data_IF_125818334132
#
_entry.id   IF_125818334132
#
_cell.length_a   1.000
_cell.length_b   1.000
_cell.length_c   1.000
_cell.angle_alpha   90.00
_cell.angle_beta   90.00
_cell.angle_gamma   90.00
#
_symmetry.space_group_name_H-M   'P 1'
#
loop_
_entity.id
_entity.type
_entity.pdbx_description
1 polymer ?
#
# COMPACT_ATOMS: atom_id res chain seq x y z
N UNK A 1 -18.09 -0.29 -8.58
CA UNK A 1 -16.94 0.12 -7.85
C UNK A 1 -16.68 -0.65 -6.51
N UNK A 2 -15.51 -1.52 -6.68
CA UNK A 2 -15.53 -2.63 -5.03
C UNK A 2 -14.15 -1.70 -4.91
N UNK A 3 -14.01 -1.67 -3.33
CA UNK A 3 -13.25 -0.70 -2.71
C UNK A 3 -12.56 -2.31 -1.29
N UNK A 4 -11.67 -2.37 -2.05
CA UNK A 4 -11.10 -3.37 -1.00
C UNK A 4 -9.88 -2.79 0.28
N UNK A 5 -10.69 -2.94 1.73
CA UNK A 5 -9.51 -2.92 2.48
C UNK A 5 -8.70 -3.64 3.08
N UNK A 6 -7.52 -4.06 2.82
CA UNK A 6 -6.15 -4.88 2.96
C UNK A 6 -6.32 -4.33 4.20
N UNK A 7 -6.97 -5.13 5.14
CA UNK A 7 -6.60 -5.78 6.82
C UNK A 7 -6.38 -7.25 6.81
N UNK A 8 -5.24 -7.26 7.65
CA UNK A 8 -5.17 -9.00 8.32
C UNK A 8 -4.87 -8.36 9.18
N UNK A 9 -5.97 -8.61 10.68
CA UNK A 9 -5.93 -9.10 11.81
C UNK A 9 -5.36 -10.21 12.10
N UNK A 10 -3.95 -10.43 13.27
CA UNK A 10 -3.61 -11.74 13.33
C UNK A 10 -4.55 -12.39 15.13
N UNK A 11 -5.35 -13.25 14.17
CA UNK A 11 -5.91 -13.89 15.43
C UNK A 11 -5.82 -15.74 14.71
N UNK A 12 -4.72 -16.22 15.93
CA UNK A 12 -4.86 -17.58 16.03
C UNK A 12 -4.31 -18.59 14.85
N UNK A 13 -3.41 -18.13 14.01
CA UNK A 13 -2.92 -18.66 12.94
C UNK A 13 -1.60 -19.75 13.68
N UNK A 14 -1.69 -21.46 13.47
CA UNK A 14 -0.62 -21.87 14.68
C UNK A 14 0.60 -22.17 14.10
N UNK A 15 0.94 -21.88 12.32
CA UNK A 15 2.43 -21.37 12.22
C UNK A 15 2.69 -20.12 12.06
N UNK A 16 4.04 -19.48 11.79
CA UNK A 16 4.18 -18.01 11.25
C UNK A 16 3.84 -17.84 10.06
N UNK A 17 2.99 -16.64 10.20
CA UNK A 17 2.41 -15.59 9.17
C UNK A 17 3.76 -14.55 8.98
N UNK A 18 4.21 -14.92 7.58
CA UNK A 18 5.26 -13.89 6.81
C UNK A 18 4.36 -13.13 5.66
N UNK A 19 5.28 -12.11 5.73
CA UNK A 19 4.68 -10.73 4.56
C UNK A 19 4.26 -11.43 3.23
N UNK A 20 5.23 -13.05 2.81
CA UNK A 20 4.41 -13.11 1.30
C UNK A 20 3.07 -13.87 1.42
N UNK A 21 3.24 -14.46 2.96
CA UNK A 21 1.57 -14.96 3.32
C UNK A 21 0.31 -13.88 2.98
N UNK A 22 0.90 -12.90 4.17
CA UNK A 22 0.27 -11.81 3.81
C UNK A 22 -0.70 -10.72 2.17
N UNK A 23 0.48 -10.51 1.81
CA UNK A 23 0.31 -10.39 0.56
C UNK A 23 -0.40 -11.44 -0.84
N UNK A 24 0.04 -12.58 -0.53
CA UNK A 24 -0.63 -14.05 -1.16
C UNK A 24 -1.91 -14.22 -0.38
N UNK A 25 -2.56 -13.84 0.36
CA UNK A 25 -4.15 -13.60 1.02
C UNK A 25 -4.92 -12.67 -0.23
N UNK A 26 -4.22 -11.06 -0.41
CA UNK A 26 -4.47 -10.07 -0.70
C UNK A 26 -5.00 -10.31 -2.19
N UNK A 27 -4.22 -10.98 -2.67
CA UNK A 27 -3.98 -11.52 -4.11
C UNK A 27 -5.35 -12.50 -4.18
N UNK A 28 -5.52 -13.80 -3.29
CA UNK A 28 -6.72 -14.65 -3.64
C UNK A 28 -7.81 -13.74 -3.36
N UNK A 29 -7.77 -12.95 -2.64
CA UNK A 29 -8.69 -12.05 -2.05
C UNK A 29 -9.15 -11.23 -3.36
N UNK A 30 -8.75 -10.49 -4.49
CA UNK A 30 -8.75 -10.03 -5.45
C UNK A 30 -9.00 -11.01 -6.57
N UNK A 31 -8.70 -12.13 -6.70
CA UNK A 31 -9.03 -13.03 -7.68
C UNK A 31 -10.99 -13.24 -7.31
N UNK A 32 -10.48 -14.03 -6.14
CA UNK A 32 -12.17 -14.51 -5.72
C UNK A 32 -13.27 -13.02 -6.03
N UNK A 33 -12.86 -11.86 -5.73
CA UNK A 33 -13.59 -10.58 -5.66
C UNK A 33 -13.74 -10.72 -7.21
N UNK A 34 -12.62 -10.42 -8.21
CA UNK A 34 -12.98 -10.32 -9.79
C UNK A 34 -13.96 -10.97 -10.14
N UNK A 35 -13.71 -12.76 -9.87
CA UNK A 35 -14.55 -13.89 -10.57
C UNK A 35 -16.08 -13.63 -9.86
N UNK A 36 -16.43 -13.14 -8.59
CA UNK A 36 -17.74 -13.00 -7.98
C UNK A 36 -18.22 -11.91 -8.13
N UNK A 37 -17.79 -10.72 -8.05
CA UNK A 37 -18.46 -9.83 -8.26
C UNK A 37 -19.89 -9.14 -8.39
N UNK A 38 -20.26 -9.89 -9.63
CA UNK A 38 -20.92 -9.72 -10.72
C UNK A 38 -22.59 -10.19 -9.91
N UNK A 39 -22.03 -11.63 -9.27
CA UNK A 39 -23.25 -12.12 -8.45
C UNK A 39 -23.95 -11.24 -7.42
N UNK A 40 -23.13 -10.73 -6.73
CA UNK A 40 -23.65 -9.48 -5.91
C UNK A 40 -24.20 -8.47 -6.03
N UNK A 41 -23.31 -7.84 -7.01
CA UNK A 41 -23.26 -6.39 -8.15
C UNK A 41 -23.12 -6.62 -9.32
N UNK A 42 -24.58 -7.10 -10.11
CA UNK A 42 -24.51 -7.09 -11.42
C UNK A 42 -23.64 -6.31 -12.58
N UNK A 43 -23.81 -4.29 -11.89
CA UNK A 43 -23.34 -3.78 -12.84
C UNK A 43 -21.88 -3.14 -12.44
N UNK A 44 -20.99 -3.98 -11.56
CA UNK A 44 -20.01 -3.96 -10.95
C UNK A 44 -18.90 -4.24 -12.27
N UNK A 45 -17.88 -3.65 -12.90
CA UNK A 45 -16.80 -3.65 -13.45
C UNK A 45 -15.41 -4.86 -12.53
N UNK A 46 -15.52 -6.06 -13.23
CA UNK A 46 -14.33 -7.07 -12.12
C UNK A 46 -13.20 -5.91 -12.66
N UNK A 47 -12.33 -5.25 -13.93
CA UNK A 47 -11.46 -4.43 -14.32
C UNK A 47 -11.43 -3.50 -13.60
N UNK A 48 -12.08 -2.66 -13.00
CA UNK A 48 -12.20 -1.99 -12.09
C UNK A 48 -11.98 -1.25 -10.75
N UNK A 49 -10.54 -2.12 -10.39
CA UNK A 49 -10.73 -2.33 -8.89
C UNK A 49 -9.40 -0.91 -8.52
N UNK A 50 -10.00 -0.62 -7.36
CA UNK A 50 -9.04 0.20 -6.64
C UNK A 50 -8.82 -0.47 -4.88
N UNK A 51 -7.29 -0.37 -5.20
CA UNK A 51 -7.01 -0.71 -3.84
C UNK A 51 -7.04 0.50 -2.47
N UNK A 52 -6.81 -0.27 -1.42
CA UNK A 52 -7.12 0.90 -0.45
C UNK A 52 -6.29 0.26 1.10
N UNK A 53 -5.25 1.37 1.57
CA UNK A 53 -4.42 1.08 2.43
C UNK A 53 -4.28 2.20 3.28
N UNK A 54 -4.05 1.35 4.75
CA UNK A 54 -3.63 2.37 5.81
C UNK A 54 -2.30 1.53 6.42
N UNK A 55 -0.96 2.38 7.16
CA UNK A 55 0.41 1.74 7.80
C UNK A 55 0.29 0.87 6.87
N UNK A 56 0.84 -0.37 7.71
CA UNK A 56 0.98 -1.82 7.02
C UNK A 56 0.08 -2.23 5.65
N UNK A 57 -1.05 -1.64 5.61
CA UNK A 57 -2.02 -2.19 4.78
C UNK A 57 -1.45 -1.76 3.86
N UNK A 58 -1.17 -0.04 3.35
CA UNK A 58 -0.87 0.71 2.27
C UNK A 58 0.74 0.04 1.95
N UNK A 59 1.77 -0.33 3.18
CA UNK A 59 2.50 -1.32 2.41
C UNK A 59 2.64 -2.55 1.71
N UNK A 60 1.47 -3.25 2.10
CA UNK A 60 0.87 -4.54 1.28
C UNK A 60 0.05 -4.54 -0.03
N UNK A 61 -0.21 -3.30 -0.24
CA UNK A 61 -1.19 -2.77 -1.41
C UNK A 61 -0.22 -2.37 -2.39
N UNK A 62 1.40 -1.64 -1.90
CA UNK A 62 2.08 -0.68 -2.51
C UNK A 62 2.74 -2.25 -3.06
N UNK A 63 2.97 -3.31 -2.04
CA UNK A 63 4.45 -4.36 -2.66
C UNK A 63 3.49 -5.17 -3.33
N UNK A 64 2.12 -5.47 -3.52
CA UNK A 64 1.60 -6.45 -4.48
C UNK A 64 1.58 -5.84 -5.56
N UNK A 65 1.04 -4.31 -6.06
CA UNK A 65 0.81 -3.49 -6.98
C UNK A 65 2.41 -3.56 -7.80
N UNK A 66 3.31 -3.22 -7.03
CA UNK A 66 4.43 -3.07 -7.84
C UNK A 66 5.30 -4.38 -7.78
N UNK A 67 5.68 -5.33 -7.39
CA UNK A 67 6.10 -6.45 -7.59
C UNK A 67 5.03 -7.70 -8.15
N UNK A 68 5.38 -7.43 -9.77
CA UNK A 68 4.22 -8.47 -10.55
C UNK A 68 4.16 -9.70 -9.72
N UNK A 69 5.25 -10.74 -9.41
CA UNK A 69 5.19 -11.52 -9.43
C UNK A 69 4.47 -12.13 -8.46
N UNK A 70 3.74 -11.23 -7.42
CA UNK A 70 2.50 -11.62 -6.66
C UNK A 70 1.53 -11.92 -7.46
N UNK A 71 1.35 -10.81 -8.29
CA UNK A 71 -0.15 -11.16 -9.25
C UNK A 71 0.29 -12.16 -10.26
N UNK A 72 1.50 -12.61 -11.09
CA UNK A 72 1.69 -13.28 -12.12
C UNK A 72 1.34 -14.95 -11.37
N UNK A 73 2.08 -14.95 -10.58
CA UNK A 73 1.80 -16.41 -9.37
C UNK A 73 0.09 -16.78 -9.28
N UNK A 74 -0.75 -15.82 -8.95
CA UNK A 74 -2.22 -15.90 -8.85
C UNK A 74 -2.81 -15.56 -10.37
N UNK A 75 -2.39 -15.45 -11.24
CA UNK A 75 -2.94 -15.05 -12.92
C UNK A 75 -3.64 -13.77 -12.60
N UNK A 76 -3.49 -13.10 -11.83
CA UNK A 76 -4.86 -11.66 -11.28
C UNK A 76 -3.55 -10.91 -12.81
N UNK A 77 -4.85 -10.07 -13.49
CA UNK A 77 -4.62 -9.45 -14.08
C UNK A 77 -4.30 -7.61 -13.53
N UNK A 78 -2.85 -7.35 -13.43
CA UNK A 78 -2.11 -5.80 -12.67
C UNK A 78 -3.44 -4.53 -13.76
N UNK A 79 -3.89 -4.93 -15.06
CA UNK A 79 -4.41 -3.97 -15.81
C UNK A 79 -5.89 -3.96 -15.15
N UNK A 80 -6.34 -4.77 -14.21
CA UNK A 80 -7.83 -4.43 -13.39
C UNK A 80 -7.40 -3.57 -12.22
N UNK A 81 -6.19 -3.31 -11.60
CA UNK A 81 -6.31 -2.83 -11.06
C UNK A 81 -6.08 -1.07 -11.67
N UNK A 82 -7.14 -0.04 -11.46
CA UNK A 82 -7.44 1.31 -11.98
C UNK A 82 -6.61 2.31 -10.67
N UNK A 83 -5.85 1.94 -9.80
CA UNK A 83 -5.48 2.69 -8.53
C UNK A 83 -5.22 2.47 -7.30
N UNK A 84 -4.32 3.06 -6.87
CA UNK A 84 -4.13 2.56 -5.94
C UNK A 84 -3.65 3.59 -4.52
N UNK A 85 -4.20 3.69 -3.69
CA UNK A 85 -4.59 4.87 -2.17
C UNK A 85 -4.12 4.24 -1.05
N UNK A 86 -2.58 4.86 -0.61
CA UNK A 86 -2.07 4.27 -0.32
C UNK A 86 -1.48 5.95 0.99
N UNK A 87 -2.44 4.86 2.45
CA UNK A 87 -2.39 5.98 3.57
C UNK A 87 -1.29 6.10 4.35
N UNK A 88 -0.14 6.62 4.77
CA UNK A 88 0.64 6.61 6.12
C UNK A 88 1.41 5.33 6.13
N UNK A 89 1.54 5.29 4.49
CA UNK A 89 2.25 3.61 4.48
C UNK A 89 3.67 4.13 4.61
N UNK A 90 4.79 2.46 4.80
CA UNK A 90 5.93 2.49 4.33
C UNK A 90 6.58 1.65 3.22
N UNK A 91 7.21 1.95 2.89
CA UNK A 91 8.13 2.02 1.28
C UNK A 91 8.93 1.87 1.48
N UNK A 92 9.78 2.28 2.13
CA UNK A 92 11.34 1.65 2.28
C UNK A 92 11.64 0.77 3.66
N UNK A 93 11.85 -0.42 3.91
CA UNK A 93 11.72 -0.51 5.11
C UNK A 93 13.25 -0.57 5.49
N UNK A 94 14.28 -0.11 5.20
CA UNK A 94 15.60 0.07 5.09
C UNK A 94 15.93 1.08 6.15
N UNK A 95 15.11 2.09 6.02
CA UNK A 95 15.31 3.89 6.81
C UNK A 95 14.05 4.73 6.41
N UNK A 96 12.89 4.01 6.89
CA UNK A 96 11.49 4.94 6.86
C UNK A 96 11.06 5.70 7.67
N UNK A 97 11.74 6.70 8.39
CA UNK A 97 11.54 7.96 9.42
C UNK A 97 12.40 8.98 9.21
N UNK A 98 13.90 9.06 8.97
CA UNK A 98 14.75 9.38 7.89
C UNK A 98 16.10 8.65 7.08
N UNK A 99 16.73 9.68 6.52
CA UNK A 99 17.57 9.19 5.16
C UNK A 99 18.88 8.16 5.84
N UNK A 100 18.83 8.16 6.94
CA UNK A 100 19.95 7.84 7.77
C UNK A 100 19.45 6.19 8.39
N UNK A 101 20.38 5.36 8.14
CA UNK A 101 19.54 4.02 8.58
C UNK A 101 20.09 4.05 9.85
N UNK A 102 21.19 4.68 10.36
CA UNK A 102 21.09 4.35 11.81
C UNK A 102 20.74 5.56 12.88
N UNK A 103 19.37 6.03 12.21
CA UNK A 103 18.68 7.06 13.13
C UNK A 103 18.49 6.61 13.55
N UNK A 104 18.16 6.91 15.25
CA UNK A 104 17.64 5.82 16.49
C UNK A 104 16.14 5.95 15.95
N UNK A 105 15.35 6.44 15.62
CA UNK A 105 14.27 6.44 15.23
C UNK A 105 13.76 5.14 13.99
N UNK A 106 14.71 4.99 12.95
CA UNK A 106 14.26 4.13 12.23
C UNK A 106 15.33 2.58 13.31
N UNK A 107 16.30 2.47 13.81
CA UNK A 107 16.01 1.80 14.81
C UNK A 107 15.17 1.18 15.48
N UNK A 108 14.37 1.86 16.45
CA UNK A 108 13.22 1.71 16.83
C UNK A 108 12.29 0.98 16.33
N UNK A 109 12.59 1.82 15.37
CA UNK A 109 11.19 1.52 13.95
C UNK A 109 11.17 -0.15 13.76
N UNK A 110 12.99 -0.61 13.18
CA UNK A 110 12.78 -1.95 13.24
C UNK A 110 12.73 -2.81 13.85
N UNK A 111 12.71 -2.44 15.19
CA UNK A 111 13.05 -3.26 16.65
C UNK A 111 11.27 -3.50 16.53
N UNK A 112 9.99 -3.04 16.34
CA UNK A 112 9.28 -2.85 16.58
C UNK A 112 8.01 -3.92 15.20
N UNK A 113 9.13 -3.37 13.90
CA UNK A 113 8.13 -3.90 12.68
C UNK A 113 9.18 -4.69 12.38
N UNK A 114 10.50 -5.54 12.56
CA UNK A 114 11.12 -5.91 11.83
C UNK A 114 11.27 -7.50 12.88
N UNK A 115 10.07 -7.78 14.13
CA UNK A 115 10.28 -8.84 14.34
C UNK A 115 10.66 -10.06 13.45
N UNK A 116 11.19 -11.27 13.73
CA UNK A 116 12.21 -12.09 13.39
C UNK A 116 10.74 -13.15 12.64
N UNK A 117 9.65 -12.88 13.04
CA UNK A 117 8.63 -13.57 12.87
C UNK A 117 7.77 -13.10 11.71
N UNK A 118 7.63 -12.01 11.10
CA UNK A 118 7.23 -11.25 9.97
C UNK A 118 7.59 -11.53 8.60
N UNK A 119 9.46 -11.68 8.87
CA UNK A 119 10.20 -11.38 7.41
C UNK A 119 10.81 -12.84 7.33
N UNK A 120 10.72 -13.59 6.54
CA UNK A 120 11.70 -14.99 6.37
C UNK A 120 12.96 -14.70 6.29
N UNK A 121 13.65 -15.64 6.86
CA UNK A 121 15.43 -14.94 7.29
C UNK A 121 15.91 -14.95 5.66
N UNK A 122 15.57 -15.51 4.97
CA UNK A 122 16.79 -15.93 3.55
C UNK A 122 16.28 -14.84 2.59
N UNK A 123 15.41 -13.67 3.22
CA UNK A 123 15.23 -12.37 2.50
C UNK A 123 15.25 -11.29 3.43
N UNK A 124 15.31 -10.30 2.23
CA UNK A 124 16.11 -9.03 2.76
C UNK A 124 14.88 -8.03 3.42
N UNK A 125 15.42 -6.63 3.91
CA UNK A 125 14.24 -6.04 4.19
C UNK A 125 13.73 -5.05 2.26
N UNK A 126 14.49 -5.36 1.65
CA UNK A 126 14.77 -4.47 0.46
C UNK A 126 14.17 -5.18 -0.64
N UNK A 127 13.80 -6.81 -0.18
CA UNK A 127 12.90 -6.94 -1.60
C UNK A 127 11.35 -7.20 -0.55
N UNK A 128 11.12 -6.54 0.31
CA UNK A 128 9.63 -6.18 1.14
C UNK A 128 9.66 -4.83 1.10
N UNK A 129 10.73 -4.06 0.29
CA UNK A 129 10.11 -2.26 0.40
C UNK A 129 9.64 -2.14 -1.41
N UNK A 130 8.61 -1.94 -1.40
CA UNK A 130 7.78 -1.27 -2.06
C UNK A 130 8.80 -0.04 -3.36
N UNK A 131 9.33 0.73 -2.69
CA UNK A 131 9.98 1.54 -3.40
C UNK A 131 11.15 0.97 -4.69
N UNK A 132 11.75 -0.64 -4.26
CA UNK A 132 12.71 -1.22 -4.83
C UNK A 132 12.07 -1.51 -6.56
N UNK A 133 10.70 -1.95 -6.58
CA UNK A 133 10.07 -2.50 -7.61
C UNK A 133 9.22 -1.10 -8.47
N UNK A 134 9.29 0.05 -7.79
CA UNK A 134 9.49 1.13 -9.29
C UNK A 134 10.46 1.48 -10.17
N UNK A 135 10.71 0.78 -11.18
CA UNK A 135 11.60 1.06 -12.23
C UNK A 135 10.70 1.25 -13.18
N UNK A 136 12.35 1.84 -14.34
CA UNK A 136 11.47 2.36 -16.26
C UNK A 136 10.65 1.46 -16.75
N UNK A 137 9.96 2.23 -17.57
CA UNK A 137 9.11 0.97 -18.60
C UNK A 137 8.29 -0.48 -18.54
N UNK A 138 7.91 0.12 -16.79
CA UNK A 138 6.95 -1.25 -16.51
C UNK A 138 5.33 -0.53 -16.11
N UNK A 139 4.93 -1.36 -16.83
CA UNK A 139 3.41 -0.89 -16.18
C UNK A 139 2.77 -0.94 -15.06
N UNK A 140 2.53 0.45 -14.55
CA UNK A 140 2.19 0.88 -12.56
C UNK A 140 0.93 1.87 -12.94
N UNK A 141 -0.27 1.19 -11.97
CA UNK A 141 -1.06 1.81 -12.20
C UNK A 141 -0.85 3.89 -11.66
N UNK A 142 -1.76 4.08 -11.65
CA UNK A 142 -1.88 5.33 -10.79
C UNK A 142 -1.66 5.39 -9.23
N UNK A 143 -1.33 6.01 -8.31
CA UNK A 143 -1.04 6.03 -7.11
C UNK A 143 -1.50 7.27 -6.19
N UNK A 144 -2.30 7.33 -5.72
CA UNK A 144 -2.62 8.55 -4.49
C UNK A 144 -1.61 8.21 -3.22
N UNK A 145 -0.81 9.06 -2.64
CA UNK A 145 -0.25 8.91 -1.76
C UNK A 145 -0.16 9.92 -0.46
N UNK A 146 -1.12 9.63 0.69
CA UNK A 146 -1.29 10.59 1.47
C UNK A 146 -0.83 10.35 2.93
N UNK A 147 0.30 11.30 3.59
CA UNK A 147 0.34 11.25 4.34
C UNK A 147 -0.13 12.23 5.94
N UNK A 148 -0.30 11.68 7.20
CA UNK A 148 -0.60 12.84 8.44
C UNK A 148 0.26 13.70 8.62
N UNK A 149 -0.30 14.83 8.93
CA UNK A 149 0.60 15.95 9.16
C UNK A 149 1.66 15.56 10.46
N UNK A 150 1.02 14.44 11.32
CA UNK A 150 1.58 14.20 12.23
C UNK A 150 2.29 12.42 12.57
N UNK A 151 2.90 12.29 11.32
CA UNK A 151 3.03 10.52 11.18
C UNK A 151 4.67 10.07 11.37
N UNK A 152 4.95 10.65 12.56
CA UNK A 152 5.91 10.17 12.90
C UNK A 152 7.33 9.97 12.64
N UNK A 153 7.42 10.66 11.54
CA UNK A 153 8.23 10.85 10.43
C UNK A 153 8.15 9.88 9.01
N UNK A 154 7.36 9.29 8.91
CA UNK A 154 6.55 8.44 7.66
C UNK A 154 6.69 9.37 6.63
N UNK A 155 6.09 11.01 6.72
CA UNK A 155 5.94 11.67 5.60
C UNK A 155 7.38 11.58 4.86
N UNK A 156 8.42 11.20 5.38
CA UNK A 156 9.95 11.58 4.92
C UNK A 156 9.88 10.37 4.03
N UNK A 157 9.65 9.19 4.24
CA UNK A 157 9.77 7.66 3.57
C UNK A 157 9.10 8.27 1.79
N UNK A 158 7.71 8.72 2.73
CA UNK A 158 6.58 8.51 1.59
C UNK A 158 6.80 9.91 0.35
N UNK A 159 7.61 10.30 0.87
CA UNK A 159 8.06 11.73 -0.12
C UNK A 159 8.93 11.03 -0.93
N UNK A 160 9.84 10.48 -0.85
CA UNK A 160 11.19 9.22 -1.42
C UNK A 160 10.67 8.63 -2.62
N UNK A 161 9.34 8.01 -1.61
CA UNK A 161 8.58 7.19 -2.77
C UNK A 161 7.64 7.27 -4.10
N UNK A 162 7.57 8.80 -3.55
CA UNK A 162 6.95 9.91 -4.80
C UNK A 162 7.58 10.38 -5.30
N UNK A 163 8.79 10.91 -4.98
CA UNK A 163 10.41 11.11 -5.88
C UNK A 163 10.72 10.13 -7.19
N UNK A 164 10.51 8.85 -6.26
CA UNK A 164 10.54 7.82 -7.28
C UNK A 164 10.12 7.62 -8.47
N UNK A 165 8.48 7.79 -8.25
CA UNK A 165 7.72 7.54 -9.31
C UNK A 165 7.68 8.87 -10.27
N UNK A 166 7.88 9.83 -9.58
CA UNK A 166 8.59 11.11 -10.73
C UNK A 166 9.18 11.21 -11.22
N UNK A 167 10.46 10.77 -10.65
CA UNK A 167 12.17 10.18 -11.50
C UNK A 167 11.37 9.04 -12.73
N UNK A 168 10.60 8.34 -12.46
CA UNK A 168 10.38 6.69 -13.45
C UNK A 168 9.26 7.56 -14.26
N UNK A 169 8.67 8.69 -14.11
CA UNK A 169 7.65 8.80 -14.90
C UNK A 169 6.36 8.73 -14.41
N UNK A 170 5.95 8.13 -13.71
CA UNK A 170 4.77 7.51 -13.45
C UNK A 170 3.74 8.36 -12.71
N UNK A 171 2.16 8.33 -12.98
CA UNK A 171 1.89 8.98 -12.69
C UNK A 171 1.00 8.90 -10.86
N UNK A 172 1.56 9.92 -10.22
CA UNK A 172 1.57 9.96 -8.65
C UNK A 172 1.05 11.43 -8.17
N UNK A 173 -0.25 11.46 -7.21
CA UNK A 173 -0.39 12.32 -6.23
C UNK A 173 -0.07 12.03 -5.02
N UNK A 174 0.72 13.01 -4.34
CA UNK A 174 0.73 13.25 -3.21
C UNK A 174 0.57 14.48 -2.34
N UNK A 175 -0.43 13.89 -0.80
CA UNK A 175 -1.16 14.77 -0.36
C UNK A 175 -0.40 14.70 1.09
N UNK A 176 -0.52 16.09 1.80
CA UNK A 176 -0.47 15.87 3.30
C UNK A 176 -1.86 16.21 4.37
N UNK A 177 -2.28 15.65 4.68
CA UNK A 177 -3.26 15.86 5.38
C UNK A 177 -3.38 16.70 6.79
N UNK A 178 -3.86 17.71 6.55
CA UNK A 178 -3.58 19.11 7.08
C UNK A 178 -4.74 18.92 8.81
N UNK A 179 -4.47 19.58 9.17
CA UNK A 179 -5.13 20.32 11.11
C UNK A 179 -4.31 19.27 12.31
N UNK A 180 -4.98 18.92 12.91
CA UNK A 180 -4.59 17.85 14.06
C UNK A 180 -4.53 16.39 13.56
N UNK A 181 -4.41 15.70 12.26
CA UNK A 181 -4.55 14.42 11.90
C UNK A 181 -2.85 13.71 11.90
N UNK A 182 -3.06 12.54 12.99
CA UNK A 182 -2.41 11.87 13.06
C UNK A 182 -2.25 10.60 12.00
N UNK A 183 -1.05 9.69 12.71
CA UNK A 183 -1.30 8.56 12.11
C UNK A 183 -1.97 7.52 12.64
N UNK A 184 -2.74 7.69 13.00
CA UNK A 184 -4.20 6.97 13.21
C UNK A 184 -5.65 7.41 12.57
N UNK A 185 -5.57 8.59 13.07
CA UNK A 185 -6.58 9.69 12.74
C UNK A 185 -6.87 9.44 10.89
N UNK A 186 -5.82 10.00 10.30
CA UNK A 186 -5.89 10.15 9.02
C UNK A 186 -7.07 8.53 8.51
N UNK A 187 -7.07 7.58 9.02
CA UNK A 187 -7.97 6.39 8.87
C UNK A 187 -9.27 6.16 10.07
N UNK A 188 -9.13 6.30 11.16
CA UNK A 188 -10.17 6.09 11.83
C UNK A 188 -10.91 7.56 11.71
N UNK A 189 -10.65 8.77 11.38
CA UNK A 189 -11.32 9.53 11.13
C UNK A 189 -11.93 10.10 9.93
N UNK A 190 -11.86 8.69 8.70
CA UNK A 190 -11.59 9.10 7.36
C UNK A 190 -13.09 9.56 6.85
N UNK A 191 -14.35 9.75 7.47
CA UNK A 191 -15.65 10.43 7.58
C UNK A 191 -15.35 11.82 7.43
N UNK A 192 -14.41 12.32 8.06
CA UNK A 192 -14.38 13.67 9.09
C UNK A 192 -13.05 14.58 8.34
N UNK A 193 -12.24 14.02 8.07
CA UNK A 193 -10.58 14.15 7.70
C UNK A 193 -10.72 14.44 5.97
N UNK A 194 -9.80 15.78 5.77
CA UNK A 194 -9.62 15.65 4.04
C UNK A 194 -9.58 14.74 3.21
N UNK A 195 -8.69 13.67 3.92
CA UNK A 195 -8.30 12.43 3.25
C UNK A 195 -9.35 11.88 2.10
N UNK A 196 -11.03 12.22 2.80
CA UNK A 196 -11.83 11.86 1.97
C UNK A 196 -12.29 11.97 0.67
N UNK A 197 -12.13 13.39 0.72
CA UNK A 197 -11.79 14.25 -0.51
C UNK A 197 -11.33 13.67 -1.80
N UNK A 198 -9.87 14.15 -1.47
CA UNK A 198 -8.60 13.63 -2.08
C UNK A 198 -8.83 12.00 -2.78
N UNK A 199 -9.04 11.20 -1.76
CA UNK A 199 -9.91 10.13 -1.94
C UNK A 199 -10.86 9.87 -2.91
N UNK A 200 -11.88 10.00 -2.87
CA UNK A 200 -13.16 10.04 -3.79
C UNK A 200 -12.95 11.07 -5.09
N UNK A 201 -11.68 11.96 -4.94
CA UNK A 201 -11.42 12.72 -6.39
C UNK A 201 -10.63 12.18 -7.29
N UNK A 202 -9.46 11.27 -6.82
CA UNK A 202 -8.87 10.20 -7.21
C UNK A 202 -9.45 8.83 -7.97
N UNK A 203 -10.43 8.10 -7.19
CA UNK A 203 -11.08 7.22 -7.84
C UNK A 203 -12.22 7.86 -8.88
N UNK A 204 -12.43 9.01 -9.21
CA UNK A 204 -13.66 9.92 -10.02
C UNK A 204 -12.56 9.91 -11.03
N UNK A 205 -11.32 10.37 -10.70
CA UNK A 205 -10.44 10.75 -12.14
C UNK A 205 -10.25 9.12 -12.47
N UNK A 206 -10.25 8.45 -12.18
CA UNK A 206 -9.36 7.17 -12.70
C UNK A 206 -10.57 6.21 -13.24
N UNK A 207 -11.75 6.23 -12.83
CA UNK A 207 -12.64 5.73 -13.21
C UNK A 207 -13.18 5.60 -15.01
N UNK A 208 -12.67 6.82 -15.38
CA UNK A 208 -12.90 7.05 -16.84
C UNK A 208 -12.08 5.42 -17.83
#
# INVERSE_FOLDING_TARGET
MAVIYAYKLFYGVREPVNVDHMVDDIALALVYIRDHINEHYPQADPDQIFLSGHSAGAHLISLITLDKSYFERHQFPLSSIRGVIAMSGIYSLSNPTHDSKYNFRNIVFRILYSSSLLFPKDKTMLEYSPIEYIKENEEIPPFLVMSARFDMGLEVDARRFVEKFRQCKYPVEYQIIGGKTTHGTIASKFSTNDARQHFFTFIRQHMK
#
